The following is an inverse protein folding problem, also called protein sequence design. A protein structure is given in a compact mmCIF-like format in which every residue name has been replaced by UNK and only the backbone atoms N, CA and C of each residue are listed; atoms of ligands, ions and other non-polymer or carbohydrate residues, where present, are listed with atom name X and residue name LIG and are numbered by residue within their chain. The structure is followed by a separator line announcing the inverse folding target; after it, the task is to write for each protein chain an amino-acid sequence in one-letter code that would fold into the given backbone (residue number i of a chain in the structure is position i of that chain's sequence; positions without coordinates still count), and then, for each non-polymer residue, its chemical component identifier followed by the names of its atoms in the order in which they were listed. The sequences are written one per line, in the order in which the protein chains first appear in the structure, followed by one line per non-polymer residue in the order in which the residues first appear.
data_IF_565849867619
#
_entry.id   IF_565849867619
#
_cell.length_a   1.000
_cell.length_b   1.000
_cell.length_c   1.000
_cell.angle_alpha   90.00
_cell.angle_beta   90.00
_cell.angle_gamma   90.00
#
_symmetry.space_group_name_H-M   'P 1'
#
loop_
_entity.id
_entity.type
_entity.pdbx_description
1 polymer ?
#
# COMPACT_ATOMS: atom_id res chain seq x y z
N UNK A 1 -8.68 3.63 11.29
CA UNK A 1 -8.37 2.94 9.96
C UNK A 1 -9.69 3.40 9.21
N UNK A 2 -9.66 3.85 7.71
CA UNK A 2 -10.83 4.17 7.12
C UNK A 2 -11.32 2.80 6.63
N UNK A 3 -12.11 2.30 5.89
CA UNK A 3 -12.90 1.12 5.41
C UNK A 3 -11.42 1.26 3.80
N UNK A 4 -11.63 2.20 3.42
CA UNK A 4 -10.41 1.65 1.98
C UNK A 4 -9.14 1.73 2.44
N UNK A 5 -8.66 2.03 3.50
CA UNK A 5 -7.24 2.19 4.24
C UNK A 5 -7.28 0.42 4.40
N UNK A 6 -7.88 -0.10 5.22
CA UNK A 6 -8.51 -1.28 5.54
C UNK A 6 -8.11 -2.34 3.86
N UNK A 7 -9.01 -2.08 2.78
CA UNK A 7 -9.18 -2.42 2.19
C UNK A 7 -7.65 -2.85 1.20
N UNK A 8 -7.35 -1.53 1.39
CA UNK A 8 -5.62 -1.55 0.49
C UNK A 8 -4.63 -2.80 1.29
N UNK A 9 -5.21 -2.66 2.34
CA UNK A 9 -4.03 -3.15 3.92
C UNK A 9 -4.28 -4.81 3.23
N UNK A 10 -5.31 -5.25 2.98
CA UNK A 10 -6.16 -6.38 2.44
C UNK A 10 -5.19 -7.01 1.42
N UNK A 11 -5.35 -6.06 0.03
CA UNK A 11 -4.45 -6.22 -1.15
C UNK A 11 -2.87 -6.32 -1.06
N UNK A 12 -2.38 -5.50 -0.41
CA UNK A 12 -1.01 -6.13 0.38
C UNK A 12 -0.74 -6.93 1.15
N UNK A 13 -1.97 -7.54 1.91
CA UNK A 13 -2.03 -9.08 2.39
C UNK A 13 -1.63 -10.14 1.75
N UNK A 14 -2.73 -9.61 0.49
CA UNK A 14 -2.47 -10.78 -0.97
C UNK A 14 -1.37 -10.97 -1.52
N UNK A 15 -0.02 -10.04 -0.95
CA UNK A 15 1.10 -10.28 -1.72
C UNK A 15 1.53 -11.26 -1.82
N UNK A 16 2.74 -11.38 -2.01
CA UNK A 16 4.05 -12.16 -1.32
C UNK A 16 4.82 -11.68 0.13
N UNK A 17 4.03 -11.44 1.19
CA UNK A 17 4.79 -10.77 1.66
C UNK A 17 5.74 -11.47 3.02
N UNK A 18 5.63 -12.60 2.30
CA UNK A 18 7.10 -13.27 3.36
C UNK A 18 8.63 -13.08 2.77
N UNK A 19 8.25 -12.69 1.69
CA UNK A 19 9.56 -11.87 1.28
C UNK A 19 9.89 -10.97 1.69
N UNK A 20 11.61 -10.40 2.02
CA UNK A 20 11.98 -9.50 2.87
C UNK A 20 12.11 -8.13 1.41
N UNK A 21 12.01 -8.22 0.29
CA UNK A 21 11.52 -7.14 -0.81
C UNK A 21 10.37 -7.81 -1.84
N UNK A 22 9.81 -6.98 -1.75
CA UNK A 22 8.37 -7.02 -2.32
C UNK A 22 9.08 -7.11 -4.07
N UNK A 23 8.46 -8.41 -4.96
CA UNK A 23 8.45 -8.22 -6.61
C UNK A 23 8.25 -6.49 -7.08
N UNK A 24 8.71 -6.72 -8.53
CA UNK A 24 8.36 -5.51 -9.56
C UNK A 24 6.98 -4.97 -9.38
N UNK A 25 5.85 -6.08 -9.15
CA UNK A 25 4.54 -6.17 -9.41
C UNK A 25 3.73 -5.91 -8.32
N UNK A 26 4.23 -6.20 -7.23
CA UNK A 26 3.79 -5.64 -5.62
C UNK A 26 4.38 -4.53 -5.33
N UNK A 27 5.80 -4.24 -5.50
CA UNK A 27 6.32 -2.28 -5.22
C UNK A 27 5.45 -1.39 -6.09
N UNK A 28 4.78 -2.14 -7.53
CA UNK A 28 4.50 -0.96 -8.38
C UNK A 28 2.79 -0.72 -8.13
N UNK A 29 2.20 -1.90 -7.34
CA UNK A 29 0.93 -2.15 -6.90
C UNK A 29 0.83 -1.26 -5.49
N UNK A 30 1.82 -1.48 -4.80
CA UNK A 30 1.56 -0.90 -3.73
C UNK A 30 1.23 0.27 -3.14
N UNK A 31 2.35 0.89 -4.00
CA UNK A 31 3.07 2.52 -4.34
C UNK A 31 1.75 3.24 -5.27
N UNK A 32 1.04 2.04 -5.72
CA UNK A 32 -0.13 2.86 -6.78
C UNK A 32 -1.09 3.12 -5.66
N UNK A 33 -1.33 1.89 -5.11
CA UNK A 33 -2.57 2.17 -3.80
C UNK A 33 -2.53 3.27 -3.11
N UNK A 34 -0.84 3.73 -1.89
CA UNK A 34 -0.74 4.76 -1.79
C UNK A 34 -1.07 6.18 -2.10
N UNK A 35 -0.59 6.40 -3.77
CA UNK A 35 -0.59 7.16 -4.06
C UNK A 35 -2.26 7.36 -4.35
N UNK A 36 -2.87 6.76 -4.81
CA UNK A 36 -4.08 6.78 -5.44
C UNK A 36 -4.98 7.07 -4.04
N UNK A 37 -4.84 6.40 -2.44
CA UNK A 37 -5.59 6.85 -1.59
C UNK A 37 -5.01 8.48 -1.21
N UNK A 38 -4.30 8.86 -1.14
CA UNK A 38 -3.94 9.94 -0.91
C UNK A 38 -4.67 11.10 -1.98
N UNK A 39 -4.64 10.61 -3.19
CA UNK A 39 -5.34 11.49 -4.43
C UNK A 39 -7.23 11.63 -3.73
N UNK A 40 -7.56 10.27 -2.81
CA UNK A 40 -9.10 10.68 -2.90
C UNK A 40 -8.90 11.20 -0.99
N UNK A 41 -7.62 11.97 -0.56
CA UNK A 41 -7.87 12.79 0.72
C UNK A 41 -7.76 11.42 1.84
N UNK A 42 -7.46 10.31 1.87
CA UNK A 42 -7.39 9.10 2.73
C UNK A 42 -6.06 8.41 3.14
N UNK A 43 -5.16 9.07 3.09
CA UNK A 43 -3.41 9.07 2.96
C UNK A 43 -3.75 7.68 4.16
N UNK A 44 -2.98 6.29 3.70
CA UNK A 44 -2.76 5.52 4.75
C UNK A 44 -1.07 6.04 5.22
N UNK A 45 -1.32 5.92 6.64
CA UNK A 45 0.08 6.18 7.82
C UNK A 45 1.21 4.83 7.25
N UNK A 46 2.62 5.08 7.58
CA UNK A 46 3.41 4.07 8.10
C UNK A 46 2.76 3.15 9.02
N UNK A 47 1.85 3.59 9.96
CA UNK A 47 1.45 3.39 11.36
C UNK A 47 0.65 2.25 11.01
N UNK A 48 -0.15 2.08 10.22
CA UNK A 48 -1.56 1.86 9.44
C UNK A 48 -0.67 -0.03 8.96
N UNK A 49 0.16 0.48 7.76
CA UNK A 49 1.02 -1.15 7.91
C UNK A 49 1.61 -1.08 8.50
N UNK A 50 2.29 -0.77 9.46
CA UNK A 50 2.96 -1.60 10.46
C UNK A 50 2.50 -2.49 11.30
N UNK A 51 1.66 -1.69 11.74
CA UNK A 51 0.24 -2.38 13.34
C UNK A 51 -0.51 -3.72 12.10
N UNK A 52 -0.93 -3.40 10.38
CA UNK A 52 -1.61 -4.69 10.10
C UNK A 52 -0.29 -5.60 9.76
N UNK A 53 1.43 -5.36 9.00
CA UNK A 53 2.24 -6.07 9.33
C UNK A 53 2.50 -7.26 10.40
N UNK A 54 2.46 -6.24 11.57
CA UNK A 54 2.96 -7.42 13.03
C UNK A 54 1.26 -7.87 13.37
N UNK A 55 0.12 -7.75 12.98
CA UNK A 55 -0.79 -8.74 12.95
C UNK A 55 -1.38 -9.63 12.28
N UNK A 56 -1.15 -9.64 10.85
CA UNK A 56 -0.35 -10.78 10.15
C UNK A 56 0.69 -11.50 10.21
N UNK A 57 1.78 -11.28 10.70
CA UNK A 57 2.92 -11.78 10.20
C UNK A 57 3.79 -11.72 9.22
N UNK A 58 3.76 -10.33 8.62
CA UNK A 58 4.49 -10.26 7.21
C UNK A 58 5.74 -9.93 8.02
N UNK A 59 6.83 -10.41 6.52
CA UNK A 59 8.12 -9.97 7.16
C UNK A 59 8.46 -9.11 7.61
N UNK A 60 9.52 -8.53 8.60
CA UNK A 60 9.95 -7.40 9.26
C UNK A 60 10.40 -6.49 8.03
N UNK A 61 11.28 -6.42 7.19
CA UNK A 61 11.84 -5.59 6.03
C UNK A 61 11.10 -5.97 4.93
N UNK A 62 10.10 -6.82 4.78
CA UNK A 62 9.15 -5.92 3.62
C UNK A 62 7.94 -5.19 4.50
N UNK A 63 7.66 -5.65 5.57
CA UNK A 63 6.74 -4.24 6.19
C UNK A 63 7.72 -2.77 6.49
N UNK A 64 8.41 -2.66 6.64
CA UNK A 64 9.67 -1.89 6.89
C UNK A 64 9.23 -1.01 5.71
N UNK A 65 9.71 -1.97 4.15
CA UNK A 65 9.83 -1.08 3.07
C UNK A 65 8.77 -0.23 2.57
N UNK A 66 7.03 -1.24 2.55
CA UNK A 66 6.14 -0.78 1.96
C UNK A 66 5.74 0.38 3.54
N UNK A 67 5.93 0.25 4.73
CA UNK A 67 5.66 1.59 5.27
C UNK A 67 6.83 2.50 5.12
N UNK A 68 7.64 2.60 4.64
CA UNK A 68 8.51 3.52 3.99
C UNK A 68 7.86 4.16 2.77
N UNK A 69 6.84 3.40 1.97
CA UNK A 69 6.12 4.24 0.66
C UNK A 69 5.20 4.67 1.68
N UNK A 70 4.73 4.37 2.40
CA UNK A 70 3.39 5.02 2.63
C UNK A 70 3.45 6.44 3.92
N UNK A 71 4.62 6.05 4.48
CA UNK A 71 5.13 7.52 4.41
C UNK A 71 5.72 8.85 3.74
N UNK A 72 5.95 8.42 2.57
CA UNK A 72 6.83 9.59 2.10
C UNK A 72 5.34 9.72 1.09
N UNK A 73 4.38 8.91 0.39
CA UNK A 73 3.22 9.71 0.18
C UNK A 73 2.73 9.90 0.92
N UNK A 74 2.54 10.13 1.92
CA UNK A 74 1.82 10.97 3.14
C UNK A 74 2.42 12.26 3.35
N UNK A 75 3.63 12.07 3.46
CA UNK A 75 4.28 13.53 3.57
C UNK A 75 4.34 14.28 2.57
N UNK A 76 3.99 13.76 1.91
CA UNK A 76 3.64 15.01 0.05
C UNK A 76 5.15 13.95 -0.67
N UNK A 77 6.01 13.30 -0.43
CA UNK A 77 7.25 13.00 -1.56
C UNK A 77 6.46 12.10 -2.33
N UNK A 78 7.27 12.54 -3.72
CA UNK A 78 6.86 11.29 -4.87
C UNK A 78 7.65 10.03 -4.88
N UNK A 79 6.83 9.41 -5.12
CA UNK A 79 7.34 8.01 -5.37
C UNK A 79 7.73 7.65 -6.94
N UNK A 80 8.19 7.06 -7.40
CA UNK A 80 8.35 6.42 -8.66
C UNK A 80 7.76 5.11 -8.58
N UNK A 81 6.71 4.69 -9.54
CA UNK A 81 6.24 3.67 -9.86
C UNK A 81 6.28 3.58 -10.93
N UNK A 82 7.36 2.17 -11.54
CA UNK A 82 7.55 1.39 -12.46
C UNK A 82 7.09 1.14 -13.70
N UNK A 83 5.92 0.61 -12.77
CA UNK A 83 4.81 -0.13 -13.96
C UNK A 83 3.37 0.17 -13.10
N UNK A 84 3.10 1.10 -13.45
CA UNK A 84 1.88 1.63 -12.72
C UNK A 84 0.37 1.18 -13.27
N UNK A 85 0.72 0.31 -14.56
CA UNK A 85 -0.57 -0.69 -14.77
C UNK A 85 -1.02 -1.36 -13.91
N UNK A 86 0.14 -2.18 -13.24
CA UNK A 86 0.07 -3.38 -12.25
C UNK A 86 -1.41 -2.86 -11.32
N UNK A 87 -1.30 -1.60 -10.67
CA UNK A 87 -2.53 -0.89 -10.10
C UNK A 87 -3.45 -0.79 -11.07
N UNK A 88 -4.36 -1.74 -11.56
CA UNK A 88 -5.29 -2.36 -12.01
C UNK A 88 -6.77 -1.05 -11.91
N UNK A 89 -7.64 -0.99 -12.82
CA UNK A 89 -8.57 -0.03 -12.41
C UNK A 89 -9.93 -0.75 -11.73
N UNK A 90 -9.60 -1.99 -11.59
CA UNK A 90 -10.60 -2.94 -10.51
C UNK A 90 -10.22 -2.45 -9.08
N UNK A 91 -8.80 -2.52 -8.82
CA UNK A 91 -8.35 -1.99 -7.43
C UNK A 91 -8.74 -0.46 -7.13
N UNK A 92 -8.52 0.14 -8.05
CA UNK A 92 -9.23 1.44 -7.63
C UNK A 92 -10.48 1.87 -7.24
N UNK A 93 -11.51 1.45 -8.07
CA UNK A 93 -12.61 1.27 -8.31
C UNK A 93 -13.24 0.78 -6.84
N UNK A 94 -12.60 -0.13 -6.45
CA UNK A 94 -13.02 -0.75 -4.97
C UNK A 94 -12.82 0.39 -4.14
N UNK A 95 -11.51 0.58 -3.91
CA UNK A 95 -10.52 1.62 -3.05
C UNK A 95 -11.81 2.55 -3.15
N UNK A 96 -12.18 3.50 -4.42
CA UNK A 96 -12.95 4.96 -4.24
C UNK A 96 -14.65 4.34 -3.70
N UNK A 97 -14.64 2.90 -4.02
CA UNK A 97 -16.22 2.84 -3.38
C UNK A 97 -16.21 2.96 -2.18
N UNK A 98 -15.08 2.70 -1.24
CA UNK A 98 -15.09 3.15 0.34
C UNK A 98 -14.82 4.51 0.85
N UNK A 99 -14.03 5.23 0.18
CA UNK A 99 -13.92 6.69 0.58
C UNK A 99 -15.23 7.83 0.48
#
# INVERSE_FOLDING_TARGET
MTTAIDKALDFIGGMNTTASVPDPMDESTAKGMFSYLKQLGVPASSDDVTARGVQEGWNADFTKKVAGWADKVESGNRLIIKNPEYFSSYMKEELRALV
#
